data_IF_750924950547
#
_entry.id   IF_750924950547
#
_cell.length_a   1.000
_cell.length_b   1.000
_cell.length_c   1.000
_cell.angle_alpha   90.00
_cell.angle_beta   90.00
_cell.angle_gamma   90.00
#
_symmetry.space_group_name_H-M   'P 1'
#
loop_
_entity.id
_entity.type
_entity.pdbx_description
1 polymer ?
#
# COMPACT_ATOMS: atom_id res chain seq x y z
N UNK A 1 -1.60 -0.63 20.66
CA UNK A 1 -2.46 -0.90 19.45
C UNK A 1 -2.91 -1.80 19.47
N UNK A 2 -4.18 -1.80 18.59
CA UNK A 2 -4.56 -3.42 18.76
C UNK A 2 -5.04 -3.17 16.41
N UNK A 3 -4.19 -4.84 16.05
CA UNK A 3 -5.05 -4.50 14.93
C UNK A 3 -6.68 -5.33 15.32
N UNK A 4 -7.61 -4.64 14.17
CA UNK A 4 -9.10 -5.38 14.64
C UNK A 4 -9.52 -5.38 12.59
N UNK A 5 -10.19 -6.39 12.66
CA UNK A 5 -10.74 -6.51 11.32
C UNK A 5 -11.63 -5.18 11.01
N UNK A 6 -11.88 -4.19 10.07
CA UNK A 6 -12.69 -3.34 9.79
C UNK A 6 -14.14 -3.83 9.63
N UNK A 7 -15.06 -2.76 10.64
CA UNK A 7 -16.90 -3.29 10.93
C UNK A 7 -17.30 -2.14 10.76
N UNK A 8 -18.61 -2.52 10.21
CA UNK A 8 -19.40 -1.11 10.08
C UNK A 8 -19.03 -0.25 11.52
N UNK A 9 -18.71 -0.74 12.51
CA UNK A 9 -18.52 0.61 13.72
C UNK A 9 -17.33 0.80 13.81
N UNK A 10 -16.46 0.11 13.11
CA UNK A 10 -15.19 0.77 13.67
C UNK A 10 -14.15 1.79 12.14
N UNK A 11 -15.19 1.90 11.18
CA UNK A 11 -14.78 2.68 9.81
C UNK A 11 -14.88 3.85 9.54
N UNK A 12 -16.37 4.49 10.86
CA UNK A 12 -15.85 5.72 10.76
C UNK A 12 -14.70 6.56 11.40
N UNK A 13 -14.18 5.58 12.05
CA UNK A 13 -12.70 5.93 12.65
C UNK A 13 -11.38 5.98 11.79
N UNK A 14 -11.64 5.43 10.46
CA UNK A 14 -10.75 5.71 9.67
C UNK A 14 -10.67 6.26 8.51
N UNK A 15 -11.77 6.65 8.33
CA UNK A 15 -12.06 7.51 6.94
C UNK A 15 -10.80 8.40 7.08
N UNK A 16 -10.16 8.98 8.00
CA UNK A 16 -9.71 10.61 7.85
C UNK A 16 -7.96 10.12 7.65
N UNK A 17 -7.56 9.19 7.81
CA UNK A 17 -6.38 8.40 7.69
C UNK A 17 -5.88 8.30 6.03
N UNK A 18 -6.91 7.42 5.42
CA UNK A 18 -7.08 7.42 3.78
C UNK A 18 -6.69 9.41 3.05
N UNK A 19 -6.83 10.03 3.78
CA UNK A 19 -6.92 11.23 2.82
C UNK A 19 -5.83 12.22 3.55
N UNK A 20 -4.73 11.87 3.88
CA UNK A 20 -3.64 12.51 4.65
C UNK A 20 -2.55 12.59 3.40
N UNK A 21 -1.86 14.10 3.28
CA UNK A 21 -0.94 14.15 2.00
C UNK A 21 0.41 12.96 2.89
N UNK A 22 1.23 13.04 1.73
CA UNK A 22 2.17 12.48 1.83
C UNK A 22 3.70 12.87 1.19
N UNK A 23 4.59 12.94 1.42
CA UNK A 23 5.64 13.69 0.88
C UNK A 23 6.39 13.34 -0.31
N UNK A 24 6.70 13.68 -1.25
CA UNK A 24 7.14 13.31 -2.38
C UNK A 24 8.24 13.97 -2.77
N UNK A 25 9.58 13.05 -2.58
CA UNK A 25 11.07 13.29 -2.21
C UNK A 25 11.78 13.23 -2.72
N UNK A 26 11.24 12.36 -4.42
CA UNK A 26 11.74 12.07 -5.46
C UNK A 26 11.16 10.55 -5.90
N UNK A 27 11.82 10.32 -6.74
CA UNK A 27 10.97 9.07 -7.52
C UNK A 27 11.96 7.77 -7.64
N UNK A 28 11.42 6.34 -7.66
CA UNK A 28 11.99 5.45 -8.25
C UNK A 28 12.07 4.94 -9.67
N UNK A 29 13.28 4.49 -10.33
CA UNK A 29 13.91 4.66 -11.64
C UNK A 29 13.81 2.98 -11.77
N UNK A 30 13.06 2.33 -11.97
CA UNK A 30 12.96 0.94 -12.20
C UNK A 30 13.84 0.78 -13.64
N UNK A 31 14.19 -0.41 -13.21
CA UNK A 31 15.29 -0.97 -14.80
C UNK A 31 15.37 -1.97 -14.92
N UNK A 32 14.93 -3.04 -15.98
CA UNK A 32 14.87 -4.56 -16.03
C UNK A 32 15.76 -4.84 -17.11
N UNK A 33 16.89 -5.30 -16.42
CA UNK A 33 18.10 -6.09 -17.26
C UNK A 33 18.20 -7.52 -16.59
N UNK A 34 18.91 -7.69 -17.71
CA UNK A 34 18.94 -9.59 -17.81
C UNK A 34 18.61 -10.50 -16.64
N UNK A 35 17.05 -10.39 -16.84
CA UNK A 35 15.59 -11.68 -16.39
C UNK A 35 15.46 -10.52 -15.03
N UNK A 36 16.02 -9.23 -14.62
CA UNK A 36 15.87 -8.91 -12.91
C UNK A 36 15.75 -7.72 -12.92
N UNK A 37 14.44 -6.82 -11.86
CA UNK A 37 14.41 -5.81 -11.81
C UNK A 37 15.16 -5.19 -11.21
N UNK A 38 15.79 -3.92 -10.97
CA UNK A 38 16.74 -3.26 -10.30
C UNK A 38 16.01 -1.84 -10.18
N UNK A 39 16.53 -1.45 -9.55
CA UNK A 39 15.84 0.53 -9.21
C UNK A 39 16.91 1.71 -8.44
N UNK A 40 17.21 2.35 -9.19
CA UNK A 40 17.58 3.83 -8.66
C UNK A 40 16.68 4.72 -8.01
N UNK A 41 17.22 5.61 -7.46
CA UNK A 41 16.52 6.71 -6.72
C UNK A 41 16.48 7.86 -6.61
N UNK A 42 15.96 9.33 -7.99
CA UNK A 42 16.48 10.05 -7.86
C UNK A 42 15.85 11.23 -6.89
N UNK A 43 16.28 11.68 -6.08
CA UNK A 43 15.62 12.70 -4.92
C UNK A 43 15.67 14.25 -6.01
N UNK A 44 14.58 14.53 -5.49
CA UNK A 44 13.88 16.28 -5.94
C UNK A 44 14.63 17.40 -4.88
N UNK A 45 15.29 18.38 -5.66
CA UNK A 45 15.52 19.66 -5.35
C UNK A 45 14.03 19.95 -4.31
N UNK A 46 12.96 20.07 -4.52
CA UNK A 46 12.05 20.46 -3.65
C UNK A 46 11.16 19.67 -3.12
N UNK A 47 10.62 19.44 -1.72
CA UNK A 47 9.80 18.87 -1.34
C UNK A 47 8.56 18.89 -1.95
N UNK A 48 7.53 17.91 -2.65
CA UNK A 48 5.92 18.56 -2.96
C UNK A 48 4.78 17.87 -1.64
N UNK A 49 3.78 17.92 -1.55
CA UNK A 49 3.20 17.56 -0.49
C UNK A 49 1.84 16.94 -1.41
N UNK A 50 1.48 15.59 -2.00
CA UNK A 50 0.34 14.93 -2.58
C UNK A 50 -0.54 13.90 -2.01
N UNK A 51 -1.93 14.67 -2.15
CA UNK A 51 -3.06 13.42 -1.77
C UNK A 51 -3.82 12.74 -2.82
N UNK A 52 -3.95 11.58 -2.79
CA UNK A 52 -4.78 10.86 -3.81
C UNK A 52 -5.93 11.52 -3.68
N UNK A 53 -6.55 11.34 -4.50
CA UNK A 53 -8.10 12.27 -5.12
C UNK A 53 -9.34 11.16 -4.41
N UNK A 54 -8.53 9.82 -4.80
CA UNK A 54 -9.58 8.92 -4.82
C UNK A 54 -10.10 8.50 -3.58
N UNK A 55 -11.84 8.44 -3.58
CA UNK A 55 -12.36 7.69 -2.39
C UNK A 55 -12.12 6.60 -2.43
N UNK A 56 -11.57 5.37 -1.76
CA UNK A 56 -11.69 4.22 -1.55
C UNK A 56 -12.79 4.17 -0.66
N UNK A 57 -14.11 3.29 -1.50
CA UNK A 57 -15.03 3.02 -0.97
C UNK A 57 -14.71 1.70 0.59
N UNK A 58 -14.33 2.19 1.95
CA UNK A 58 -13.76 1.35 2.57
C UNK A 58 -14.89 0.19 2.91
N UNK A 59 -16.28 0.62 2.85
CA UNK A 59 -17.47 0.11 3.06
C UNK A 59 -17.23 -1.51 2.01
N UNK A 60 -17.03 -1.62 0.75
CA UNK A 60 -16.57 -2.73 -0.29
C UNK A 60 -15.76 -3.69 0.96
N UNK A 61 -14.51 -3.47 1.69
CA UNK A 61 -13.57 -4.53 1.93
C UNK A 61 -14.06 -4.43 3.58
N UNK A 62 -15.27 -5.04 3.73
CA UNK A 62 -16.20 -5.57 5.07
C UNK A 62 -16.98 -7.18 4.13
N UNK A 63 -16.24 -7.68 3.01
CA UNK A 63 -17.21 -8.70 2.71
C UNK A 63 -15.62 -9.97 2.82
N UNK A 64 -16.51 -11.25 2.09
CA UNK A 64 -15.67 -12.09 2.08
C UNK A 64 -14.33 -12.34 1.48
N UNK A 65 -14.17 -11.79 0.09
CA UNK A 65 -13.36 -11.57 -0.30
C UNK A 65 -12.52 -10.63 -0.39
N UNK A 66 -12.97 -9.39 0.23
CA UNK A 66 -12.01 -8.11 0.66
C UNK A 66 -12.84 -8.01 1.97
N UNK A 67 -11.21 -7.62 2.89
CA UNK A 67 -11.08 -7.32 3.83
C UNK A 67 -10.27 -6.22 4.24
N UNK A 68 -10.96 -5.46 5.13
CA UNK A 68 -9.87 -4.38 5.90
C UNK A 68 -9.47 -4.50 6.97
N UNK A 69 -8.67 -4.13 7.59
CA UNK A 69 -7.89 -4.05 8.90
C UNK A 69 -7.24 -3.05 9.49
N UNK A 70 -7.63 -2.30 10.70
CA UNK A 70 -7.55 -1.09 11.40
C UNK A 70 -6.36 -1.25 12.81
N UNK A 71 -5.57 -0.39 12.91
CA UNK A 71 -4.71 -0.36 13.62
C UNK A 71 -5.49 0.76 14.42
N UNK A 72 -5.71 0.40 15.69
CA UNK A 72 -6.32 1.13 16.72
C UNK A 72 -5.51 1.33 18.07
N UNK A 73 -5.42 2.74 18.48
CA UNK A 73 -4.84 3.13 19.77
C UNK A 73 -6.36 4.02 20.61
N UNK A 74 -6.96 3.34 21.61
CA UNK A 74 -7.97 3.93 21.61
C UNK A 74 -9.42 3.73 20.80
N UNK A 75 -9.70 5.35 20.73
CA UNK A 75 -10.47 5.46 19.56
C UNK A 75 -10.29 5.87 18.30
N UNK A 76 -9.02 6.58 18.21
CA UNK A 76 -7.95 6.44 17.16
C UNK A 76 -7.63 5.63 15.91
N UNK A 77 -7.74 5.87 14.95
CA UNK A 77 -7.51 4.95 14.13
C UNK A 77 -5.44 5.57 13.19
N UNK A 78 -4.49 4.85 14.09
CA UNK A 78 -3.12 4.96 13.64
C UNK A 78 -3.06 4.50 12.00
N UNK A 79 -3.96 3.77 11.37
CA UNK A 79 -3.80 3.11 9.87
C UNK A 79 -5.01 2.13 9.93
N UNK A 80 -4.49 1.73 8.05
CA UNK A 80 -5.69 0.87 7.98
C UNK A 80 -4.80 0.31 6.68
N UNK A 81 -5.23 -1.16 6.19
CA UNK A 81 -5.07 -1.93 5.01
C UNK A 81 -6.49 -2.25 4.58
N UNK A 82 -6.20 -2.21 3.25
CA UNK A 82 -7.50 -2.91 2.46
C UNK A 82 -6.89 -3.80 1.38
N UNK A 83 -7.50 -5.31 1.69
CA UNK A 83 -6.86 -6.44 0.95
C UNK A 83 -7.97 -6.86 0.14
N UNK A 84 -8.24 -7.53 -1.11
CA UNK A 84 -9.29 -8.29 -2.05
C UNK A 84 -7.84 -9.42 -2.31
N UNK A 85 -9.16 -10.89 -2.37
CA UNK A 85 -8.10 -12.18 -2.86
C UNK A 85 -8.59 -12.24 -4.75
N UNK A 86 -7.17 -11.30 -5.34
CA UNK A 86 -7.47 -11.13 -6.48
C UNK A 86 -7.14 -12.62 -7.52
N UNK A 87 -7.71 -12.17 -8.48
CA UNK A 87 -7.96 -13.46 -9.51
C UNK A 87 -6.40 -14.22 -9.59
N UNK A 88 -5.22 -13.76 -9.75
CA UNK A 88 -4.09 -14.30 -10.07
C UNK A 88 -3.34 -15.23 -8.87
N UNK A 89 -4.09 -15.14 -7.48
CA UNK A 89 -4.22 -15.25 -6.13
C UNK A 89 -3.23 -14.78 -5.39
N UNK A 90 -3.18 -13.99 -5.03
CA UNK A 90 -2.17 -12.86 -4.67
C UNK A 90 -3.13 -11.88 -4.13
N UNK A 91 -2.92 -11.80 -2.38
CA UNK A 91 -3.64 -10.77 -2.22
C UNK A 91 -3.57 -9.69 -2.26
N UNK A 92 -4.22 -8.36 -3.06
CA UNK A 92 -4.04 -7.28 -3.49
C UNK A 92 -4.10 -6.31 -2.53
N UNK A 93 -3.08 -4.99 -1.80
CA UNK A 93 -3.41 -4.41 -1.30
C UNK A 93 -3.80 -3.36 -2.41
N UNK A 94 -4.89 -2.69 -1.78
CA UNK A 94 -5.53 -1.41 -2.40
C UNK A 94 -5.18 -0.66 -1.89
N UNK A 95 -5.19 -0.32 -0.19
CA UNK A 95 -4.89 1.01 0.52
C UNK A 95 -3.77 0.19 1.58
N UNK A 96 -2.63 0.59 1.86
CA UNK A 96 -1.74 0.63 2.79
C UNK A 96 -1.55 2.45 3.25
N UNK A 97 -3.03 3.15 4.46
CA UNK A 97 -2.86 4.16 4.95
C UNK A 97 -2.00 4.31 6.38
N UNK A 98 -1.20 4.76 6.59
CA UNK A 98 -0.57 4.98 7.83
C UNK A 98 -0.74 6.87 8.75
N UNK A 99 -1.33 6.61 9.56
CA UNK A 99 -1.80 8.45 9.82
C UNK A 99 -0.44 8.82 10.26
N UNK A 100 -0.42 10.31 9.80
CA UNK A 100 1.10 10.75 10.09
C UNK A 100 1.83 10.76 11.21
N UNK A 101 1.07 11.22 12.42
CA UNK A 101 1.91 11.36 13.49
C UNK A 101 2.08 9.75 14.36
N UNK A 102 1.70 8.61 13.07
CA UNK A 102 1.71 7.17 13.87
C UNK A 102 3.20 6.63 12.57
N UNK A 103 3.50 7.62 11.80
CA UNK A 103 4.19 7.15 10.53
C UNK A 103 5.50 6.62 11.06
N UNK A 104 6.63 5.74 10.76
CA UNK A 104 7.98 5.68 11.55
C UNK A 104 7.47 4.96 12.77
N UNK A 105 6.38 4.33 13.49
CA UNK A 105 6.69 3.72 14.40
C UNK A 105 6.00 2.24 14.32
N UNK A 106 6.53 1.94 12.78
CA UNK A 106 5.66 0.23 12.85
C UNK A 106 4.51 -0.11 12.48
N UNK A 107 3.52 1.08 12.20
CA UNK A 107 2.01 0.51 12.25
C UNK A 107 1.92 -0.28 10.78
N UNK A 108 2.59 0.42 9.90
CA UNK A 108 2.48 -0.22 8.77
C UNK A 108 3.21 -1.57 8.17
N UNK A 109 4.10 -1.76 8.87
CA UNK A 109 4.38 -2.89 8.94
C UNK A 109 3.61 -4.28 9.77
N UNK A 110 3.19 -3.79 10.94
CA UNK A 110 2.34 -4.61 11.85
C UNK A 110 0.92 -4.65 10.99
N UNK A 111 0.37 -4.14 9.95
CA UNK A 111 -0.56 -3.96 9.15
C UNK A 111 -0.16 -5.50 7.96
N UNK A 112 0.93 -4.88 7.06
CA UNK A 112 1.57 -5.82 6.15
C UNK A 112 1.46 -7.22 6.53
N UNK A 113 1.78 -7.38 7.88
CA UNK A 113 2.21 -8.68 8.33
C UNK A 113 0.42 -8.81 8.83
N UNK A 114 0.13 -8.30 9.08
CA UNK A 114 -1.66 -8.70 9.66
C UNK A 114 -2.33 -9.44 7.85
N UNK A 115 -1.44 -8.75 7.20
CA UNK A 115 -2.00 -9.16 5.51
C UNK A 115 -1.46 -10.00 4.64
N UNK A 116 -0.08 -10.57 5.18
CA UNK A 116 0.74 -11.78 5.14
C UNK A 116 0.26 -13.27 5.93
N UNK A 117 -0.74 -12.61 7.37
CA UNK A 117 -1.40 -13.82 7.48
C UNK A 117 -2.52 -14.00 7.00
N UNK A 118 -3.23 -13.16 6.64
CA UNK A 118 -4.75 -13.15 6.05
C UNK A 118 -4.17 -13.87 4.51
N UNK A 119 -3.35 -13.42 3.79
CA UNK A 119 -3.27 -14.63 2.90
C UNK A 119 -2.69 -15.81 3.06
N UNK A 120 -2.01 -16.45 4.16
CA UNK A 120 -1.78 -17.39 4.39
C UNK A 120 -2.87 -18.61 4.82
N UNK A 121 -3.72 -17.84 5.38
CA UNK A 121 -5.14 -18.60 6.33
C UNK A 121 -5.93 -18.84 4.68
N UNK A 122 -5.99 -18.41 3.64
CA UNK A 122 -6.68 -18.49 2.32
C UNK A 122 -5.72 -19.28 1.37
N UNK A 123 -5.04 -19.52 1.41
CA UNK A 123 -3.39 -20.28 1.06
C UNK A 123 -3.48 -19.45 -0.45
N UNK A 124 -3.55 -18.21 -0.40
CA UNK A 124 -2.70 -17.14 -1.20
C UNK A 124 -1.22 -17.55 -1.58
N UNK A 125 -0.67 -17.20 -2.90
CA UNK A 125 0.02 -17.20 -3.15
C UNK A 125 1.18 -16.31 -2.57
N UNK A 126 0.65 -15.22 -2.22
CA UNK A 126 1.49 -13.95 -1.75
C UNK A 126 0.57 -12.94 -1.56
N UNK A 127 1.51 -11.92 -1.03
CA UNK A 127 1.32 -10.26 -1.84
C UNK A 127 1.54 -9.64 -2.47
N UNK A 128 0.61 -8.65 -3.06
CA UNK A 128 0.69 -8.08 -4.27
C UNK A 128 0.40 -6.38 -4.05
N UNK A 129 0.74 -5.24 -4.53
CA UNK A 129 0.18 -3.94 -4.85
C UNK A 129 0.76 -3.47 -5.69
N UNK A 130 0.71 -2.16 -6.10
CA UNK A 130 1.02 -0.85 -7.17
C UNK A 130 1.38 -0.08 -6.11
N UNK A 131 1.89 1.06 -6.53
CA UNK A 131 2.54 2.48 -6.17
C UNK A 131 2.98 3.04 -6.92
N UNK A 132 3.06 4.19 -7.04
CA UNK A 132 2.96 5.29 -8.31
C UNK A 132 4.60 5.46 -7.72
N UNK A 133 5.21 5.61 -8.91
CA UNK A 133 7.00 6.11 -8.61
C UNK A 133 7.63 6.70 -8.00
N UNK A 134 7.05 7.98 -8.00
CA UNK A 134 7.16 9.43 -7.43
C UNK A 134 6.48 9.05 -6.16
N UNK A 135 5.90 8.38 -5.25
CA UNK A 135 5.54 7.54 -4.34
C UNK A 135 6.84 7.01 -3.33
N UNK A 136 8.18 7.72 -3.18
CA UNK A 136 9.16 7.05 -2.86
C UNK A 136 9.02 6.57 -1.95
N UNK A 137 9.04 7.46 -0.40
CA UNK A 137 8.76 6.57 0.62
C UNK A 137 7.80 5.43 0.76
N UNK A 138 6.78 4.73 0.02
CA UNK A 138 6.46 3.84 0.13
C UNK A 138 7.01 2.90 -0.77
N UNK A 139 7.80 3.05 -1.99
CA UNK A 139 8.62 2.52 -2.47
C UNK A 139 9.71 1.47 -1.69
N UNK A 140 10.55 2.33 -0.67
CA UNK A 140 11.47 2.75 0.16
C UNK A 140 10.95 1.23 1.60
N UNK A 141 9.56 1.83 1.48
CA UNK A 141 9.14 0.77 2.56
C UNK A 141 8.81 -0.45 1.98
N UNK A 142 8.09 -1.00 1.09
CA UNK A 142 7.93 -2.26 0.63
C UNK A 142 9.02 -2.99 0.41
N UNK A 143 10.41 -2.30 -0.47
CA UNK A 143 11.79 -2.94 -0.19
C UNK A 143 11.98 -3.40 0.61
N UNK A 144 12.05 -2.59 2.31
CA UNK A 144 12.51 -2.76 2.95
C UNK A 144 11.59 -3.80 4.05
N UNK A 145 10.10 -4.02 3.47
CA UNK A 145 9.59 -4.98 3.91
C UNK A 145 10.35 -6.32 3.48
N UNK A 146 10.69 -6.46 1.84
CA UNK A 146 11.61 -7.81 1.83
C UNK A 146 10.24 -7.96 0.35
N UNK A 147 9.53 -6.75 -0.52
CA UNK A 147 8.50 -6.98 -1.55
C UNK A 147 9.56 -6.46 -2.59
N UNK A 148 9.37 -7.60 -3.51
CA UNK A 148 10.26 -7.23 -4.89
C UNK A 148 9.41 -6.61 -6.00
N UNK A 149 9.87 -6.26 -7.33
CA UNK A 149 9.29 -4.91 -8.28
C UNK A 149 9.20 -6.64 -8.92
N UNK A 150 7.92 -6.70 -9.60
CA UNK A 150 7.67 -7.77 -10.84
C UNK A 150 7.21 -7.05 -11.86
N UNK A 151 6.89 -5.73 -12.26
CA UNK A 151 6.73 -4.94 -13.07
C UNK A 151 6.33 -3.98 -13.01
N UNK A 152 6.20 -2.89 -14.16
CA UNK A 152 6.17 -1.46 -14.25
C UNK A 152 5.25 -1.15 -15.20
N UNK A 153 4.45 -0.64 -14.98
CA UNK A 153 3.32 -0.03 -16.18
C UNK A 153 3.63 1.92 -16.62
N UNK A 154 4.04 1.78 -17.53
CA UNK A 154 4.28 3.35 -17.90
C UNK A 154 2.83 4.44 -18.10
N UNK A 155 1.69 3.80 -18.49
CA UNK A 155 0.52 4.44 -19.32
C UNK A 155 -0.32 3.57 -18.60
N UNK A 156 -0.43 3.07 -17.11
CA UNK A 156 -1.19 3.25 -16.43
C UNK A 156 -2.08 4.29 -16.30
N UNK A 157 -1.59 5.38 -15.52
CA UNK A 157 -2.24 6.66 -15.03
C UNK A 157 -1.99 7.50 -16.73
N UNK A 158 -1.55 7.62 -17.63
CA UNK A 158 -1.54 8.49 -18.66
C UNK A 158 -3.22 9.01 -18.85
N UNK A 159 -4.12 8.12 -19.00
CA UNK A 159 -5.45 8.74 -18.95
C UNK A 159 -5.73 9.62 -18.34
N UNK A 160 -5.20 10.02 -17.18
CA UNK A 160 -5.40 10.87 -16.06
C UNK A 160 -4.55 12.00 -16.35
N UNK A 161 -3.83 12.24 -17.43
CA UNK A 161 -3.11 13.08 -17.62
C UNK A 161 -1.53 12.83 -16.83
N UNK A 162 -1.37 12.25 -16.36
CA UNK A 162 -0.13 11.95 -15.38
C UNK A 162 0.72 11.52 -15.98
N UNK A 163 2.09 11.25 -15.63
CA UNK A 163 2.86 10.63 -15.92
C UNK A 163 4.22 9.43 -14.85
N UNK A 164 3.47 9.71 -13.80
CA UNK A 164 3.82 8.81 -13.19
C UNK A 164 3.39 7.28 -13.53
N UNK A 165 5.07 6.64 -13.28
CA UNK A 165 4.92 5.03 -13.56
C UNK A 165 4.17 4.41 -13.00
N UNK A 166 3.86 3.32 -12.68
CA UNK A 166 2.79 2.42 -11.86
C UNK A 166 4.22 1.31 -11.45
N UNK A 167 4.27 0.82 -10.28
CA UNK A 167 5.26 -0.08 -9.98
C UNK A 167 4.46 -1.43 -9.18
N UNK A 168 4.60 -2.11 -9.70
CA UNK A 168 4.07 -3.86 -9.52
C UNK A 168 5.13 -3.96 -8.25
N UNK A 169 4.44 -4.22 -7.12
CA UNK A 169 5.26 -5.06 -5.85
C UNK A 169 5.09 -6.61 -5.59
N UNK A 170 5.60 -7.03 -5.33
CA UNK A 170 5.00 -8.95 -4.87
C UNK A 170 6.46 -9.23 -3.58
N UNK A 171 5.35 -10.02 -2.69
CA UNK A 171 6.33 -11.11 -1.96
C UNK A 171 5.35 -12.45 -1.88
N UNK A 172 6.41 -13.01 -2.23
CA UNK A 172 5.37 -14.79 -2.29
C UNK A 172 5.56 -15.24 -0.78
N UNK A 173 5.03 -16.15 -0.71
CA UNK A 173 4.98 -16.54 0.59
C UNK A 173 4.88 -18.06 0.48
N UNK A 174 5.85 -18.69 1.16
CA UNK A 174 5.88 -20.26 1.37
C UNK A 174 4.76 -20.71 1.96
#
# INVERSE_FOLDING_TARGET
MRIERLTQQNLARCAGVLRQPFAVIGRLLPEYRDGRWSAQEELFPELREKVYPDDVECARFLEEERVGFAALEGETCAGLILLEAYWNRYAFVHELAVDREWRGCGVGTCLMDCAKAWAQERRLHGLMLETQDDNLLACRFYRKYGMRIGGVDELLYAGFGSREKAVFWYLELD
#
